data_IF_300234898591
#
_entry.id   IF_300234898591
#
_cell.length_a   1.000
_cell.length_b   1.000
_cell.length_c   1.000
_cell.angle_alpha   90.00
_cell.angle_beta   90.00
_cell.angle_gamma   90.00
#
_symmetry.space_group_name_H-M   'P 1'
#
loop_
_entity.id
_entity.type
_entity.pdbx_description
1 polymer ?
#
# COMPACT_ATOMS: atom_id res chain seq x y z
N UNK A 1 2.68 -16.60 -61.36
CA UNK A 1 1.48 -15.63 -60.95
C UNK A 1 1.33 -17.06 -59.36
N UNK A 2 2.38 -17.23 -58.47
CA UNK A 2 2.14 -17.93 -57.31
C UNK A 2 3.26 -18.15 -56.05
N UNK A 3 3.49 -16.41 -56.17
CA UNK A 3 4.55 -16.00 -54.95
C UNK A 3 3.81 -15.29 -54.31
N UNK A 4 2.49 -15.03 -54.33
CA UNK A 4 1.68 -13.89 -53.71
C UNK A 4 0.62 -14.28 -52.54
N UNK A 5 0.55 -15.62 -52.67
CA UNK A 5 -0.25 -16.13 -51.47
C UNK A 5 1.13 -17.12 -50.63
N UNK A 6 1.46 -16.38 -50.06
CA UNK A 6 2.44 -16.89 -48.66
C UNK A 6 3.08 -15.72 -47.36
N UNK A 7 1.87 -14.66 -47.99
CA UNK A 7 1.82 -13.59 -46.72
C UNK A 7 0.27 -14.39 -46.01
N UNK A 8 0.62 -14.96 -45.11
CA UNK A 8 -1.34 -15.17 -43.95
C UNK A 8 -0.32 -16.09 -43.18
N UNK A 9 -1.26 -15.54 -41.98
CA UNK A 9 -0.66 -16.17 -40.80
C UNK A 9 0.06 -16.37 -39.94
N UNK A 10 -0.02 -15.13 -39.39
CA UNK A 10 1.36 -14.99 -38.39
C UNK A 10 0.10 -15.64 -36.96
N UNK A 11 0.44 -17.34 -36.53
CA UNK A 11 -0.32 -17.83 -35.55
C UNK A 11 -0.53 -16.85 -34.44
N UNK A 12 -1.40 -17.04 -34.33
CA UNK A 12 -2.47 -16.24 -33.01
C UNK A 12 -1.97 -16.67 -31.28
N UNK A 13 -0.64 -16.17 -31.54
CA UNK A 13 0.10 -16.43 -29.95
C UNK A 13 -1.09 -16.23 -29.05
N UNK A 14 -0.64 -17.02 -27.56
CA UNK A 14 -2.06 -16.37 -26.78
C UNK A 14 -1.83 -15.80 -26.07
N UNK A 15 -1.80 -14.73 -25.54
CA UNK A 15 -1.36 -13.00 -24.62
C UNK A 15 -0.32 -13.58 -23.79
N UNK A 16 -0.65 -14.85 -23.18
CA UNK A 16 0.44 -15.47 -22.15
C UNK A 16 1.85 -15.61 -23.16
N UNK A 17 1.78 -16.34 -24.24
CA UNK A 17 3.16 -16.14 -25.06
C UNK A 17 3.87 -14.89 -25.08
N UNK A 18 3.17 -14.15 -25.88
CA UNK A 18 3.08 -12.58 -25.84
C UNK A 18 4.04 -11.76 -25.05
N UNK A 19 3.61 -11.75 -23.77
CA UNK A 19 3.93 -11.57 -22.02
C UNK A 19 5.38 -12.13 -22.28
N UNK A 20 5.35 -13.60 -22.13
CA UNK A 20 6.85 -14.24 -21.98
C UNK A 20 7.37 -14.14 -22.92
N UNK A 21 7.58 -13.69 -24.03
CA UNK A 21 8.33 -13.48 -25.22
C UNK A 21 8.84 -11.64 -25.23
N UNK A 22 8.35 -10.87 -24.10
CA UNK A 22 8.61 -9.68 -24.50
C UNK A 22 10.09 -8.98 -23.84
N UNK A 23 10.65 -8.06 -24.18
CA UNK A 23 12.05 -7.85 -23.79
C UNK A 23 12.12 -7.53 -22.58
N UNK A 24 10.59 -6.76 -21.81
CA UNK A 24 10.70 -6.64 -20.43
C UNK A 24 10.57 -8.07 -19.00
N UNK A 25 10.49 -9.55 -20.14
CA UNK A 25 10.40 -10.16 -19.08
C UNK A 25 11.89 -10.73 -19.12
N UNK A 26 12.81 -10.89 -20.55
CA UNK A 26 14.01 -10.94 -20.51
C UNK A 26 15.02 -9.68 -19.54
N UNK A 27 14.59 -8.68 -19.59
CA UNK A 27 15.30 -7.77 -18.92
C UNK A 27 14.81 -8.04 -17.60
N UNK A 28 13.66 -8.37 -17.06
CA UNK A 28 13.47 -8.32 -15.79
C UNK A 28 14.27 -9.68 -14.89
N UNK A 29 14.34 -10.86 -15.74
CA UNK A 29 15.35 -12.22 -15.43
C UNK A 29 16.49 -12.19 -15.26
N UNK A 30 17.33 -10.44 -16.24
CA UNK A 30 18.52 -10.48 -16.03
C UNK A 30 18.66 -9.31 -14.64
N UNK A 31 17.32 -8.72 -13.81
CA UNK A 31 18.19 -7.47 -12.98
C UNK A 31 17.91 -8.23 -11.52
N UNK A 32 18.62 -8.61 -11.06
CA UNK A 32 18.54 -9.66 -9.77
C UNK A 32 18.29 -8.53 -8.97
N UNK A 33 17.59 -7.23 -8.87
CA UNK A 33 17.38 -6.34 -7.50
C UNK A 33 15.96 -6.37 -8.55
N UNK A 34 15.35 -6.50 -9.34
CA UNK A 34 14.11 -6.91 -9.70
C UNK A 34 12.74 -7.71 -9.15
N UNK A 35 14.18 -8.98 -9.25
CA UNK A 35 13.56 -10.22 -8.83
C UNK A 35 13.35 -9.80 -7.36
N UNK A 36 14.33 -9.92 -6.43
CA UNK A 36 14.15 -9.25 -5.08
C UNK A 36 12.96 -8.76 -4.59
N UNK A 37 13.26 -7.27 -5.85
CA UNK A 37 11.43 -6.61 -5.35
C UNK A 37 10.29 -7.17 -5.30
N UNK A 38 10.56 -8.01 -6.50
CA UNK A 38 9.12 -8.92 -6.72
C UNK A 38 9.02 -9.75 -5.49
N UNK A 39 9.85 -10.66 -5.08
CA UNK A 39 9.95 -11.40 -4.17
C UNK A 39 9.45 -11.10 -2.68
N UNK A 40 9.82 -9.72 -2.37
CA UNK A 40 9.78 -8.99 -1.09
C UNK A 40 7.94 -8.59 -1.22
N UNK A 41 7.60 -7.83 -2.19
CA UNK A 41 6.19 -7.76 -2.39
C UNK A 41 5.39 -8.80 -2.50
N UNK A 42 5.81 -10.37 -3.36
CA UNK A 42 4.95 -11.14 -2.66
C UNK A 42 4.90 -11.81 -1.31
N UNK A 43 5.59 -11.74 -0.87
CA UNK A 43 6.08 -12.20 0.32
C UNK A 43 5.10 -11.27 1.13
N UNK A 44 5.46 -9.73 1.18
CA UNK A 44 4.45 -9.09 1.91
C UNK A 44 2.81 -8.75 1.99
N UNK A 45 2.56 -9.02 0.49
CA UNK A 45 0.61 -9.24 0.28
C UNK A 45 0.46 -10.63 0.12
N UNK A 46 1.45 -12.05 0.52
CA UNK A 46 1.21 -13.14 0.96
C UNK A 46 0.58 -13.05 2.42
N UNK A 47 1.69 -12.50 3.21
CA UNK A 47 1.70 -12.11 4.61
C UNK A 47 0.39 -11.39 4.87
N UNK A 48 -0.36 -10.59 4.23
CA UNK A 48 -1.48 -9.69 4.41
C UNK A 48 -2.75 -10.46 4.09
N UNK A 49 -2.68 -11.16 3.00
CA UNK A 49 -3.70 -12.03 2.50
C UNK A 49 -4.15 -13.58 3.25
N UNK A 50 -2.85 -13.87 3.82
CA UNK A 50 -3.33 -15.38 4.32
C UNK A 50 -2.39 -14.94 6.04
N UNK A 51 -2.07 -14.15 6.29
CA UNK A 51 -1.13 -13.68 7.74
C UNK A 51 -2.52 -14.41 8.87
N UNK A 52 -3.33 -13.47 8.57
CA UNK A 52 -4.68 -13.87 9.68
C UNK A 52 -5.02 -14.91 9.85
N UNK A 53 -5.09 -16.15 8.83
CA UNK A 53 -5.07 -17.75 8.93
C UNK A 53 -3.76 -18.37 10.47
N UNK A 54 -2.38 -17.88 10.27
CA UNK A 54 -1.37 -18.33 10.71
C UNK A 54 -1.12 -17.37 12.28
N UNK A 55 -2.15 -16.38 12.55
CA UNK A 55 -2.03 -15.27 13.31
C UNK A 55 -2.46 -16.50 14.56
N UNK A 56 -1.42 -16.12 15.88
CA UNK A 56 -1.57 -17.61 17.27
C UNK A 56 -3.19 -16.62 17.81
N UNK A 57 -2.86 -15.03 17.59
CA UNK A 57 -4.00 -14.48 18.53
C UNK A 57 -4.66 -13.29 17.35
N UNK A 58 -5.33 -12.77 17.67
CA UNK A 58 -6.61 -11.72 17.31
C UNK A 58 -6.52 -10.09 17.98
N UNK A 59 -5.41 -9.27 17.47
CA UNK A 59 -5.20 -8.71 18.33
C UNK A 59 -5.72 -7.39 19.23
N UNK A 60 -7.14 -7.26 17.84
CA UNK A 60 -7.89 -6.33 18.09
C UNK A 60 -9.49 -6.81 18.71
N UNK A 61 -9.73 -8.35 19.44
CA UNK A 61 -10.30 -8.90 20.43
C UNK A 61 -9.60 -9.00 21.68
N UNK A 62 -10.41 -8.10 22.09
CA UNK A 62 -10.68 -7.21 23.89
C UNK A 62 -10.97 -8.49 24.64
N UNK A 63 -11.77 -9.64 24.23
CA UNK A 63 -11.93 -10.64 25.08
C UNK A 63 -10.51 -12.36 24.81
N UNK A 64 -9.95 -11.84 24.07
CA UNK A 64 -8.63 -12.32 24.03
C UNK A 64 -7.31 -12.02 24.62
N UNK A 65 -7.26 -10.67 24.78
CA UNK A 65 -6.38 -9.95 25.54
C UNK A 65 -6.09 -10.31 26.82
N UNK A 66 -5.41 -10.60 27.74
CA UNK A 66 -5.01 -10.86 29.16
C UNK A 66 -3.31 -9.91 29.38
N UNK A 67 -3.94 -9.20 30.74
CA UNK A 67 -2.78 -8.23 31.36
C UNK A 67 -1.61 -9.05 32.13
N UNK A 68 -2.15 -9.90 32.22
CA UNK A 68 -1.28 -10.85 33.17
C UNK A 68 -0.11 -11.36 31.64
N UNK A 69 -0.04 -11.53 30.58
CA UNK A 69 0.64 -11.51 29.24
C UNK A 69 1.54 -10.60 29.10
N UNK A 70 1.30 -9.04 30.03
CA UNK A 70 1.54 -8.39 29.57
C UNK A 70 3.64 -7.57 29.16
N UNK A 71 4.33 -7.17 28.75
CA UNK A 71 5.69 -7.23 28.44
C UNK A 71 6.55 -8.34 28.96
N UNK A 72 5.81 -9.74 27.72
CA UNK A 72 6.15 -11.12 28.21
C UNK A 72 7.23 -10.94 27.19
N UNK A 73 8.71 -11.47 27.21
CA UNK A 73 9.68 -11.18 26.63
C UNK A 73 9.91 -12.24 25.27
N UNK A 74 10.61 -12.26 24.17
CA UNK A 74 10.62 -13.11 23.15
C UNK A 74 10.68 -15.10 23.41
N UNK A 75 10.14 -15.57 23.06
CA UNK A 75 10.35 -17.27 23.25
C UNK A 75 11.78 -17.72 23.47
N UNK A 76 12.65 -17.13 22.91
CA UNK A 76 14.54 -17.64 23.10
C UNK A 76 14.80 -16.72 24.23
N UNK A 77 13.80 -16.03 24.53
CA UNK A 77 15.08 -15.50 26.03
C UNK A 77 14.36 -15.78 27.67
N UNK A 78 15.19 -15.60 28.40
CA UNK A 78 14.47 -16.39 29.85
C UNK A 78 13.28 -15.72 30.65
N UNK A 79 11.99 -16.38 30.20
CA UNK A 79 11.26 -15.84 30.91
C UNK A 79 10.29 -15.57 29.60
N UNK A 80 10.84 -16.27 28.76
CA UNK A 80 9.26 -16.14 27.24
C UNK A 80 9.00 -17.49 27.53
N UNK A 81 7.41 -17.24 26.77
CA UNK A 81 6.45 -18.22 26.49
C UNK A 81 6.57 -18.48 25.29
N UNK A 82 6.52 -19.63 24.60
CA UNK A 82 6.33 -20.38 23.55
C UNK A 82 5.23 -20.17 22.42
N UNK A 83 4.05 -19.55 23.20
CA UNK A 83 3.10 -18.79 22.82
C UNK A 83 3.37 -17.28 21.66
N UNK A 84 4.26 -17.17 22.15
CA UNK A 84 4.50 -15.23 22.06
C UNK A 84 5.83 -15.46 21.53
N UNK A 85 5.89 -15.46 20.12
CA UNK A 85 7.46 -15.80 19.66
C UNK A 85 8.16 -14.50 19.43
N UNK A 86 7.33 -13.60 19.37
CA UNK A 86 8.19 -12.29 19.56
C UNK A 86 8.31 -11.30 20.99
N UNK A 87 7.06 -12.23 21.83
CA UNK A 87 6.75 -11.24 23.18
C UNK A 87 5.50 -10.78 22.96
N UNK A 88 5.20 -9.73 23.99
CA UNK A 88 3.50 -9.20 23.80
C UNK A 88 4.16 -7.87 24.53
N UNK A 89 3.14 -7.05 23.93
CA UNK A 89 3.16 -5.29 24.72
C UNK A 89 2.52 -5.25 25.61
N UNK A 90 2.26 -3.64 26.16
CA UNK A 90 2.07 -3.35 26.98
C UNK A 90 0.33 -4.08 27.46
N UNK A 91 -0.33 -4.27 26.36
CA UNK A 91 -1.95 -4.85 26.64
C UNK A 91 -1.79 -6.77 26.40
N UNK A 92 -0.67 -7.04 26.59
CA UNK A 92 -0.84 -8.53 26.08
C UNK A 92 -0.81 -9.24 24.95
N UNK A 93 -0.94 -8.35 23.84
CA UNK A 93 -0.83 -8.94 22.78
C UNK A 93 0.00 -9.06 22.06
N UNK A 94 0.49 -10.28 21.41
CA UNK A 94 1.14 -11.08 20.47
C UNK A 94 1.73 -9.73 19.44
N UNK A 95 2.94 -9.48 19.68
CA UNK A 95 3.59 -9.16 18.37
C UNK A 95 3.81 -9.36 17.27
N UNK A 96 3.86 -10.55 17.24
CA UNK A 96 4.04 -11.70 15.63
C UNK A 96 2.44 -10.80 14.86
N UNK A 97 1.46 -11.48 15.77
CA UNK A 97 0.06 -11.52 15.43
C UNK A 97 -0.60 -9.74 14.62
N UNK A 98 0.07 -9.02 16.00
CA UNK A 98 0.44 -7.68 15.87
C UNK A 98 0.95 -7.13 14.12
N UNK A 99 1.96 -7.29 14.18
CA UNK A 99 2.63 -7.14 12.87
C UNK A 99 1.91 -7.51 11.36
N UNK A 100 1.30 -9.21 11.38
CA UNK A 100 0.69 -9.72 10.23
C UNK A 100 -0.54 -8.79 10.28
N UNK A 101 -1.28 -8.57 11.13
CA UNK A 101 -2.36 -7.82 11.20
C UNK A 101 -2.21 -6.16 10.96
N UNK A 102 -1.34 -5.62 11.61
CA UNK A 102 -0.88 -4.34 10.86
C UNK A 102 -0.20 -4.18 9.59
N UNK A 103 0.50 -5.16 8.88
CA UNK A 103 0.50 -4.89 7.44
C UNK A 103 -0.69 -4.75 6.66
N UNK A 104 -1.84 -5.96 7.30
CA UNK A 104 -3.21 -6.11 6.30
C UNK A 104 -3.21 -4.78 5.97
N UNK A 105 -3.42 -3.73 7.38
CA UNK A 105 -4.23 -2.51 7.34
C UNK A 105 -3.29 -1.49 6.56
N UNK A 106 -2.02 -1.24 6.63
CA UNK A 106 -0.77 -0.60 5.96
C UNK A 106 -1.30 -1.07 4.13
N UNK A 107 -1.21 -1.96 4.30
CA UNK A 107 -1.13 -2.41 2.91
C UNK A 107 -2.78 -1.85 2.39
N UNK A 108 -3.31 -2.10 2.77
CA UNK A 108 -5.21 -1.28 2.51
C UNK A 108 -5.24 0.13 2.29
N UNK A 109 -4.51 0.94 3.65
CA UNK A 109 -4.57 2.27 3.53
C UNK A 109 -3.49 2.75 2.29
N UNK A 110 -2.83 1.97 2.41
CA UNK A 110 -1.29 2.51 0.92
C UNK A 110 -1.88 2.73 -0.21
N UNK A 111 -2.89 1.01 -0.83
CA UNK A 111 -2.97 0.70 -2.41
C UNK A 111 -4.50 1.93 -2.14
N UNK A 112 -5.01 1.72 -1.08
CA UNK A 112 -6.81 2.81 -1.95
C UNK A 112 -6.45 3.99 -1.62
N UNK A 113 -5.57 4.44 -0.19
CA UNK A 113 -5.27 5.68 -0.44
C UNK A 113 -4.73 5.93 -1.64
N UNK A 114 -3.79 5.83 -2.15
CA UNK A 114 -2.80 6.10 -4.00
C UNK A 114 -3.36 6.22 -4.76
N UNK A 115 -4.74 5.28 -4.83
CA UNK A 115 -5.77 5.03 -5.58
C UNK A 115 -6.76 6.56 -5.33
N UNK A 116 -7.57 6.53 -4.62
CA UNK A 116 -8.26 7.61 -4.43
C UNK A 116 -7.50 9.38 -4.18
N UNK A 117 -6.37 8.91 -4.31
CA UNK A 117 -5.49 10.36 -4.22
C UNK A 117 -5.03 10.43 -5.80
N UNK A 118 -5.06 9.83 -6.79
CA UNK A 118 -4.65 9.61 -7.65
C UNK A 118 -5.85 9.85 -8.48
N UNK A 119 -6.95 9.64 -8.22
CA UNK A 119 -8.36 9.71 -9.40
C UNK A 119 -8.57 11.46 -8.72
N UNK A 120 -8.50 11.80 -7.86
CA UNK A 120 -8.87 13.25 -7.30
C UNK A 120 -7.55 14.13 -8.01
N UNK A 121 -6.64 13.67 -7.62
CA UNK A 121 -5.25 14.59 -8.33
C UNK A 121 -5.21 14.51 -9.69
N UNK A 122 -5.37 13.32 -10.45
CA UNK A 122 -5.43 13.33 -12.25
C UNK A 122 -6.73 14.52 -12.52
N UNK A 123 -7.84 14.35 -11.97
CA UNK A 123 -9.07 14.91 -11.59
C UNK A 123 -9.22 16.12 -12.19
N UNK A 124 -8.36 16.36 -10.83
CA UNK A 124 -8.23 18.14 -10.96
C UNK A 124 -6.97 18.59 -11.73
N UNK A 125 -6.05 17.80 -12.31
CA UNK A 125 -4.74 18.55 -12.76
C UNK A 125 -5.32 18.52 -13.86
N UNK A 126 -6.72 17.73 -15.02
CA UNK A 126 -6.77 17.54 -16.00
C UNK A 126 -8.15 19.07 -15.93
N UNK A 127 -8.78 19.17 -14.98
CA UNK A 127 -9.44 20.36 -14.81
C UNK A 127 -8.74 21.75 -15.34
N UNK A 128 -7.80 21.81 -14.14
CA UNK A 128 -6.81 22.64 -14.18
C UNK A 128 -6.37 22.89 -15.67
N UNK A 129 -5.41 21.98 -16.39
CA UNK A 129 -4.90 22.09 -17.89
C UNK A 129 -5.84 22.02 -19.13
N UNK A 130 -7.45 21.82 -18.54
CA UNK A 130 -8.18 22.13 -19.92
C UNK A 130 -8.72 23.44 -19.40
N UNK A 131 -9.30 23.84 -18.17
CA UNK A 131 -9.33 25.28 -18.60
C UNK A 131 -8.58 26.39 -18.43
N UNK A 132 -7.26 26.29 -17.83
CA UNK A 132 -6.34 26.97 -17.87
C UNK A 132 -6.55 28.23 -17.00
N UNK A 133 -5.79 29.55 -16.86
CA UNK A 133 -5.92 30.72 -16.53
C UNK A 133 -6.68 31.08 -14.81
N UNK A 134 -7.36 31.04 -14.75
CA UNK A 134 -8.03 31.68 -12.71
C UNK A 134 -8.20 30.49 -12.51
N UNK A 135 -8.41 29.03 -13.34
CA UNK A 135 -9.01 28.20 -12.86
C UNK A 135 -7.89 27.07 -12.24
N UNK A 136 -6.91 26.87 -13.08
CA UNK A 136 -5.33 26.84 -13.02
C UNK A 136 -4.80 27.42 -11.77
N UNK A 137 -4.94 28.69 -11.77
CA UNK A 137 -4.21 29.86 -10.76
C UNK A 137 -4.82 29.49 -9.24
N UNK A 138 -6.05 29.16 -9.25
CA UNK A 138 -6.63 28.53 -8.37
C UNK A 138 -6.36 27.21 -7.42
N UNK A 139 -6.51 26.06 -8.00
CA UNK A 139 -5.93 24.85 -7.73
C UNK A 139 -4.19 24.71 -7.26
N UNK A 140 -3.31 25.65 -8.27
CA UNK A 140 -2.22 25.24 -7.81
C UNK A 140 -1.71 26.27 -6.57
N UNK A 141 -2.71 27.17 -6.48
CA UNK A 141 -2.42 28.27 -5.21
C UNK A 141 -3.40 26.96 -4.08
N UNK A 142 -4.33 26.42 -4.08
CA UNK A 142 -4.46 25.60 -3.00
C UNK A 142 -3.77 24.23 -2.88
N UNK A 143 -2.83 23.89 -3.69
CA UNK A 143 -1.61 22.78 -3.65
C UNK A 143 -0.60 23.53 -3.10
N UNK A 144 -0.23 24.38 -3.16
CA UNK A 144 1.16 25.15 -2.69
C UNK A 144 0.53 25.67 -1.26
N UNK A 145 -0.25 25.65 -1.00
CA UNK A 145 -1.27 26.04 0.48
C UNK A 145 -0.88 24.39 1.63
N UNK A 146 -1.45 23.52 0.94
CA UNK A 146 -1.24 22.15 1.59
C UNK A 146 -0.19 21.46 1.74
N UNK A 147 1.10 22.53 0.72
CA UNK A 147 2.70 21.58 0.57
C UNK A 147 3.13 22.75 1.48
N UNK A 148 2.93 23.88 2.15
CA UNK A 148 3.27 24.56 3.09
C UNK A 148 3.41 24.12 4.54
N UNK A 149 2.20 23.17 4.93
CA UNK A 149 1.90 22.69 5.58
C UNK A 149 3.21 20.79 6.22
N UNK A 150 3.40 20.64 7.03
CA UNK A 150 3.87 19.45 6.81
C UNK A 150 3.20 18.41 7.44
N UNK A 151 3.07 17.50 6.65
CA UNK A 151 2.54 16.26 6.27
C UNK A 151 1.65 15.79 7.35
N UNK A 152 2.46 15.14 8.74
CA UNK A 152 2.56 15.04 9.96
C UNK A 152 0.99 15.99 10.67
N UNK A 153 1.29 17.71 10.16
CA UNK A 153 0.35 18.47 11.33
C UNK A 153 -1.14 18.04 10.60
N UNK A 154 -0.87 18.09 9.40
CA UNK A 154 -2.19 17.97 8.49
C UNK A 154 -2.87 16.45 8.99
N UNK A 155 -2.23 15.76 9.19
CA UNK A 155 -2.56 14.74 9.45
C UNK A 155 -2.97 14.44 11.10
N UNK A 156 -2.25 15.57 12.07
CA UNK A 156 -2.80 15.66 13.52
C UNK A 156 -4.05 16.07 13.75
N UNK A 157 -3.66 17.40 13.00
CA UNK A 157 -5.39 18.26 12.79
C UNK A 157 -6.50 17.39 12.22
N UNK A 158 -7.03 16.62 11.19
CA UNK A 158 -7.34 15.83 10.52
C UNK A 158 -8.50 14.76 11.83
N UNK A 159 -7.26 14.20 12.28
CA UNK A 159 -7.50 13.12 13.68
C UNK A 159 -7.83 13.64 14.48
N UNK A 160 -7.83 15.23 14.97
CA UNK A 160 -8.32 15.69 16.35
C UNK A 160 -9.70 16.05 16.20
N UNK A 161 -10.01 16.82 15.00
CA UNK A 161 -11.34 17.09 14.53
C UNK A 161 -12.16 16.33 14.28
N UNK A 162 -12.11 14.93 13.40
CA UNK A 162 -12.62 13.90 12.80
C UNK A 162 -12.73 12.81 13.62
N UNK A 163 -11.59 12.63 14.88
CA UNK A 163 -11.45 11.14 15.19
C UNK A 163 -10.59 10.53 15.00
N UNK A 164 -10.24 9.18 15.52
CA UNK A 164 -8.99 8.36 14.73
C UNK A 164 -9.81 6.99 14.02
N UNK A 165 -9.05 6.35 13.22
CA UNK A 165 -9.81 5.40 12.18
C UNK A 165 -9.84 5.48 10.86
N UNK A 166 -9.51 4.15 10.32
CA UNK A 166 -8.85 3.55 8.95
C UNK A 166 -9.41 5.00 8.04
N UNK A 167 -10.76 5.24 7.91
CA UNK A 167 -11.28 6.32 7.07
C UNK A 167 -10.47 7.62 7.02
N UNK A 168 -10.47 8.08 8.07
CA UNK A 168 -10.09 9.40 8.53
C UNK A 168 -8.68 9.33 7.56
N UNK A 169 -7.87 8.26 8.01
CA UNK A 169 -6.39 8.22 7.59
C UNK A 169 -6.60 7.99 5.84
N UNK A 170 -7.76 7.48 5.34
CA UNK A 170 -7.64 7.54 4.13
C UNK A 170 -7.72 8.91 3.50
N UNK A 171 -8.75 9.57 4.32
CA UNK A 171 -8.73 11.01 3.60
C UNK A 171 -7.50 11.89 3.79
N UNK A 172 -6.83 11.54 4.92
CA UNK A 172 -5.76 12.38 5.13
C UNK A 172 -4.81 11.78 3.65
N UNK A 173 -4.23 10.66 3.32
CA UNK A 173 -3.63 9.99 2.58
C UNK A 173 -3.97 10.72 1.04
N UNK A 174 -5.52 11.08 0.86
CA UNK A 174 -5.99 11.42 -0.24
C UNK A 174 -5.71 12.93 0.07
N UNK A 175 -5.84 13.69 0.86
CA UNK A 175 -5.59 15.01 0.80
C UNK A 175 -4.26 15.47 0.03
N UNK A 176 -2.92 14.75 1.10
CA UNK A 176 -2.07 15.54 1.10
C UNK A 176 -0.97 14.40 -0.61
N UNK A 177 -1.38 13.55 -0.71
CA UNK A 177 -1.63 12.41 -2.09
C UNK A 177 -1.91 13.37 -3.50
N UNK A 178 -3.15 13.52 -3.37
CA UNK A 178 -3.47 14.01 -4.66
C UNK A 178 -3.11 15.83 -4.67
N UNK A 179 -2.40 16.19 -4.36
CA UNK A 179 -0.89 17.18 -4.39
C UNK A 179 -0.09 17.28 -5.83
N UNK A 180 0.66 15.93 -5.13
CA UNK A 180 1.34 15.15 -6.15
C UNK A 180 1.41 14.97 -7.59
N UNK A 181 -0.59 14.56 -7.76
CA UNK A 181 -0.68 13.93 -9.02
C UNK A 181 -1.07 15.38 -9.90
N UNK A 182 -1.72 16.18 -8.79
CA UNK A 182 -2.52 17.70 -9.81
C UNK A 182 -1.30 18.04 -10.48
N UNK A 183 0.16 17.95 -10.00
CA UNK A 183 1.02 19.26 -10.87
C UNK A 183 1.89 18.12 -11.74
N UNK A 184 1.63 16.74 -11.82
CA UNK A 184 2.07 16.24 -12.73
C UNK A 184 1.62 15.85 -14.25
#
# INVERSE_FOLDING_TARGET
>A
MDEMKKRGATPNKSLFRRIAESEFFHNYKRSPSAIVGTVIVVLVLFIALFGPLFAPQNPYDVASLSLTDSYKPPAWEAGGDARFIFGTDSQGRDIFSSLIYGSRISLFIGVVGTLLACAVGITLGLISGYFGGRVDAVIMRLADILLSFPDILVALFIMTMFGRGVSKLLVVFTIIGCVTYVRT
#
